data_IF_610240959027
#
_entry.id   IF_610240959027
#
_cell.length_a   1.000
_cell.length_b   1.000
_cell.length_c   1.000
_cell.angle_alpha   90.00
_cell.angle_beta   90.00
_cell.angle_gamma   90.00
#
_symmetry.space_group_name_H-M   'P 1'
#
loop_
_entity.id
_entity.type
_entity.pdbx_description
1 polymer ?
#
# COMPACT_ATOMS: atom_id res chain seq x y z
N UNK A 1 -50.97 -30.58 17.77
CA UNK A 1 -49.91 -30.05 17.75
C UNK A 1 -49.05 -30.79 16.84
N UNK A 2 -48.66 -30.14 15.77
CA UNK A 2 -48.08 -31.15 14.03
C UNK A 2 -46.73 -31.19 14.64
N UNK A 3 -46.62 -32.51 14.46
CA UNK A 3 -44.96 -33.15 14.30
C UNK A 3 -44.90 -32.61 13.19
N UNK A 4 -43.61 -31.88 12.70
CA UNK A 4 -43.01 -31.66 11.52
C UNK A 4 -41.91 -32.49 11.95
N UNK A 5 -41.35 -33.70 11.80
CA UNK A 5 -40.21 -34.62 11.76
C UNK A 5 -39.24 -33.59 10.61
N UNK A 6 -38.24 -33.26 11.64
CA UNK A 6 -37.48 -32.97 10.48
C UNK A 6 -36.69 -33.73 9.43
N UNK A 7 -36.80 -33.20 7.99
CA UNK A 7 -36.59 -33.86 7.09
C UNK A 7 -35.17 -34.57 6.87
N UNK A 8 -34.85 -35.24 6.80
CA UNK A 8 -33.91 -36.26 6.96
C UNK A 8 -33.14 -37.07 5.51
N UNK A 9 -31.62 -36.42 6.06
CA UNK A 9 -31.20 -36.78 4.24
C UNK A 9 -30.02 -37.60 3.99
N UNK A 10 -29.72 -38.18 3.24
CA UNK A 10 -28.34 -39.14 2.66
C UNK A 10 -27.22 -38.54 2.93
N UNK A 11 -26.16 -39.29 3.55
CA UNK A 11 -24.84 -38.65 3.40
C UNK A 11 -24.50 -38.05 1.98
N UNK A 12 -24.96 -38.55 1.01
CA UNK A 12 -24.61 -37.92 -0.48
C UNK A 12 -25.17 -36.79 -0.67
N UNK A 13 -26.05 -36.31 -0.30
CA UNK A 13 -26.40 -35.05 -0.02
C UNK A 13 -26.14 -33.91 0.84
N UNK A 14 -25.84 -34.29 1.78
CA UNK A 14 -25.40 -33.83 3.17
C UNK A 14 -23.92 -33.72 2.06
N UNK A 15 -22.94 -34.61 2.04
CA UNK A 15 -21.66 -34.33 1.32
C UNK A 15 -21.54 -33.02 0.04
N UNK A 16 -22.38 -33.33 -0.66
CA UNK A 16 -23.00 -32.43 -1.88
C UNK A 16 -22.91 -31.22 -1.31
N UNK A 17 -24.11 -30.84 -0.28
CA UNK A 17 -24.31 -29.49 0.32
C UNK A 17 -23.59 -28.36 0.64
N UNK A 18 -22.59 -29.85 1.77
CA UNK A 18 -21.61 -29.40 2.62
C UNK A 18 -20.21 -28.82 1.75
N UNK A 19 -20.32 -29.36 0.25
CA UNK A 19 -18.79 -29.19 -0.51
C UNK A 19 -17.97 -30.19 0.09
N UNK A 20 -18.45 -31.21 1.33
CA UNK A 20 -17.19 -32.43 1.20
C UNK A 20 -17.64 -33.28 1.04
N UNK A 21 -16.51 -34.48 1.02
CA UNK A 21 -16.38 -35.93 0.51
C UNK A 21 -17.56 -36.55 1.93
N UNK A 22 -18.23 -37.88 0.99
CA UNK A 22 -19.00 -38.74 2.27
C UNK A 22 -18.19 -39.12 3.15
N UNK A 23 -17.10 -39.94 2.97
CA UNK A 23 -16.01 -39.77 4.09
C UNK A 23 -15.51 -38.88 5.03
N UNK A 24 -15.32 -37.68 4.29
CA UNK A 24 -15.19 -36.52 5.37
C UNK A 24 -16.61 -36.19 6.35
N UNK A 25 -17.65 -36.15 5.56
CA UNK A 25 -19.36 -36.14 6.49
C UNK A 25 -18.91 -36.86 8.00
N UNK A 26 -18.98 -38.40 7.29
CA UNK A 26 -18.91 -39.46 8.40
C UNK A 26 -17.40 -39.55 9.12
N UNK A 27 -16.23 -38.87 8.88
CA UNK A 27 -15.60 -39.02 9.89
C UNK A 27 -15.78 -37.73 11.33
N UNK A 28 -16.48 -36.20 10.86
CA UNK A 28 -16.68 -35.54 11.37
C UNK A 28 -17.78 -35.44 12.07
N UNK A 29 -18.78 -36.83 11.66
CA UNK A 29 -19.90 -36.98 12.93
C UNK A 29 -19.40 -37.84 13.48
N UNK A 30 -18.75 -38.72 13.27
CA UNK A 30 -17.51 -40.08 14.66
C UNK A 30 -17.28 -38.67 15.53
N UNK A 31 -16.16 -37.65 15.38
CA UNK A 31 -15.92 -36.39 15.89
C UNK A 31 -17.20 -35.86 16.60
N UNK A 32 -18.39 -36.20 16.87
CA UNK A 32 -19.63 -35.17 17.62
C UNK A 32 -19.33 -33.73 16.63
N UNK A 33 -19.10 -33.54 15.40
CA UNK A 33 -19.35 -32.25 14.86
C UNK A 33 -20.55 -32.20 14.17
N UNK A 34 -20.94 -32.97 13.35
CA UNK A 34 -22.40 -33.06 12.58
C UNK A 34 -22.85 -34.36 13.24
N UNK A 35 -24.09 -34.08 13.72
CA UNK A 35 -25.20 -34.62 14.45
C UNK A 35 -25.77 -35.85 13.45
N UNK A 36 -25.95 -36.59 13.62
CA UNK A 36 -26.40 -38.17 13.20
C UNK A 36 -27.86 -38.22 13.69
N UNK A 37 -28.95 -38.38 12.59
CA UNK A 37 -30.10 -38.53 13.35
C UNK A 37 -30.55 -40.12 13.35
N UNK A 38 -30.42 -40.76 12.11
CA UNK A 38 -30.42 -42.29 12.02
C UNK A 38 -29.63 -42.92 10.93
N UNK A 39 -29.74 -44.36 11.04
CA UNK A 39 -28.27 -44.74 10.68
C UNK A 39 -28.19 -44.53 8.85
N UNK A 40 -26.91 -43.45 8.38
CA UNK A 40 -26.60 -42.99 7.12
C UNK A 40 -27.82 -41.78 6.89
N UNK A 41 -28.48 -41.36 8.16
CA UNK A 41 -29.07 -40.00 7.89
C UNK A 41 -28.56 -38.89 8.65
N UNK A 42 -29.12 -38.04 8.23
CA UNK A 42 -28.42 -36.67 8.80
C UNK A 42 -29.42 -35.66 8.66
N UNK A 43 -29.77 -35.07 9.87
CA UNK A 43 -30.99 -33.85 9.69
C UNK A 43 -30.28 -32.62 8.91
N UNK A 44 -30.65 -31.92 8.50
CA UNK A 44 -29.67 -31.26 7.20
C UNK A 44 -29.76 -29.40 8.20
N UNK A 45 -30.63 -29.19 8.98
CA UNK A 45 -30.58 -27.79 10.14
C UNK A 45 -29.33 -28.24 11.04
N UNK A 46 -29.29 -29.56 11.34
CA UNK A 46 -28.17 -29.39 12.51
C UNK A 46 -26.72 -30.06 12.09
N UNK A 47 -26.75 -30.55 10.42
CA UNK A 47 -26.04 -30.98 9.99
C UNK A 47 -24.64 -29.78 9.49
N UNK A 48 -25.79 -28.86 8.68
CA UNK A 48 -25.08 -27.48 8.22
C UNK A 48 -24.72 -25.95 9.70
N UNK A 49 -25.58 -26.78 10.75
CA UNK A 49 -25.17 -25.72 11.93
C UNK A 49 -23.86 -26.54 12.51
N UNK A 50 -23.48 -27.55 12.70
CA UNK A 50 -22.42 -28.12 13.33
C UNK A 50 -21.20 -28.04 12.50
N UNK A 51 -21.45 -27.82 11.05
CA UNK A 51 -19.99 -27.94 10.19
C UNK A 51 -19.68 -25.81 10.21
N UNK A 52 -20.55 -25.65 10.29
CA UNK A 52 -20.54 -23.95 10.40
C UNK A 52 -19.88 -23.72 11.45
N UNK A 53 -20.44 -23.90 12.90
CA UNK A 53 -19.55 -23.78 14.14
C UNK A 53 -18.33 -24.60 14.15
N UNK A 54 -18.07 -25.34 13.42
CA UNK A 54 -16.35 -26.63 13.06
C UNK A 54 -15.63 -25.33 12.35
N UNK A 55 -16.03 -25.03 11.27
CA UNK A 55 -15.33 -23.94 10.55
C UNK A 55 -14.69 -22.63 11.02
N UNK A 56 -15.99 -22.13 12.28
CA UNK A 56 -15.69 -21.01 12.70
C UNK A 56 -15.11 -21.08 13.83
N UNK A 57 -14.75 -22.47 14.57
CA UNK A 57 -13.59 -22.74 15.75
C UNK A 57 -12.20 -23.18 14.81
N UNK A 58 -12.19 -23.09 13.67
CA UNK A 58 -11.06 -23.19 13.21
C UNK A 58 -10.50 -21.99 12.31
N UNK A 59 -11.45 -21.17 11.95
CA UNK A 59 -11.40 -19.79 11.21
C UNK A 59 -11.31 -18.55 13.02
N UNK A 60 -12.11 -19.17 14.03
CA UNK A 60 -11.66 -18.41 14.90
C UNK A 60 -10.22 -19.19 15.59
N UNK A 61 -9.30 -17.89 16.18
CA UNK A 61 -8.00 -18.16 16.54
C UNK A 61 -7.72 -19.56 17.50
N UNK A 62 -7.48 -20.53 17.13
CA UNK A 62 -7.28 -21.65 18.35
C UNK A 62 -6.19 -20.53 19.31
N UNK A 63 -6.71 -20.33 20.18
CA UNK A 63 -5.96 -19.35 21.44
C UNK A 63 -5.84 -18.18 21.94
N UNK A 64 -7.52 -17.57 21.92
CA UNK A 64 -8.08 -16.28 22.52
C UNK A 64 -8.87 -16.78 23.97
N UNK A 65 -8.57 -18.21 24.11
CA UNK A 65 -8.71 -18.40 25.68
C UNK A 65 -7.13 -18.87 25.99
N UNK A 66 -5.75 -18.68 26.53
CA UNK A 66 -5.31 -18.73 27.75
C UNK A 66 -3.83 -18.08 27.24
N UNK A 67 -3.23 -17.36 25.99
CA UNK A 67 -1.91 -17.46 25.95
C UNK A 67 -1.77 -15.74 25.18
N UNK A 68 -1.63 -14.63 25.85
CA UNK A 68 -1.63 -13.24 25.26
C UNK A 68 -0.14 -13.33 24.45
N UNK A 69 1.04 -14.01 24.61
CA UNK A 69 2.14 -14.24 23.77
C UNK A 69 1.65 -14.64 22.00
N UNK A 70 1.03 -15.03 21.56
CA UNK A 70 0.20 -15.95 20.57
C UNK A 70 -0.36 -15.06 19.80
N UNK A 71 -0.92 -14.20 20.51
CA UNK A 71 -2.31 -13.15 19.99
C UNK A 71 -0.73 -11.78 19.36
N UNK A 72 0.01 -11.72 20.28
CA UNK A 72 1.15 -11.09 19.50
C UNK A 72 1.82 -11.45 18.27
N UNK A 73 2.03 -12.49 18.31
CA UNK A 73 2.22 -13.05 16.73
C UNK A 73 1.72 -13.31 15.71
N UNK A 74 0.72 -13.19 15.92
CA UNK A 74 -0.29 -12.93 14.73
C UNK A 74 -0.30 -11.72 14.35
N UNK A 75 -0.47 -10.74 15.33
CA UNK A 75 -0.65 -8.85 15.03
C UNK A 75 0.86 -8.48 14.36
N UNK A 76 1.51 -9.74 14.76
CA UNK A 76 3.31 -9.22 13.82
C UNK A 76 3.53 -9.35 13.25
N UNK A 77 2.71 -10.41 12.61
CA UNK A 77 3.12 -10.78 11.30
C UNK A 77 2.03 -10.80 10.16
N UNK A 78 0.36 -9.63 11.02
CA UNK A 78 -0.03 -9.46 9.63
C UNK A 78 0.23 -7.94 9.65
N UNK A 79 1.46 -6.92 10.49
CA UNK A 79 2.18 -6.04 10.28
C UNK A 79 3.19 -6.26 9.21
N UNK A 80 3.76 -7.11 9.76
CA UNK A 80 5.02 -7.80 9.10
C UNK A 80 5.00 -7.73 7.53
N UNK A 81 3.24 -8.25 7.50
CA UNK A 81 2.88 -8.83 5.82
C UNK A 81 2.51 -7.57 4.94
N UNK A 82 1.72 -6.71 5.93
CA UNK A 82 1.51 -4.93 5.35
C UNK A 82 2.55 -4.24 5.13
N UNK A 83 3.81 -4.55 6.16
CA UNK A 83 5.23 -3.90 5.60
C UNK A 83 5.22 -4.25 4.72
N UNK A 84 5.47 -5.98 4.10
CA UNK A 84 6.07 -6.68 3.19
C UNK A 84 5.59 -5.78 1.53
N UNK A 85 4.32 -5.73 2.10
CA UNK A 85 2.97 -5.21 0.96
C UNK A 85 3.67 -3.95 0.46
N UNK A 86 3.90 -2.81 1.40
CA UNK A 86 3.84 -1.77 1.25
C UNK A 86 5.36 -1.38 0.64
N UNK A 87 6.32 -2.05 1.01
CA UNK A 87 7.64 -1.99 0.54
C UNK A 87 7.65 -2.56 -0.90
N UNK A 88 6.94 -3.76 -1.14
CA UNK A 88 6.81 -4.28 -2.67
C UNK A 88 5.77 -3.24 -3.37
N UNK A 89 5.01 -2.52 -3.21
CA UNK A 89 4.62 -1.02 -3.84
C UNK A 89 5.12 -0.11 -3.83
N UNK A 90 6.36 0.18 -2.70
CA UNK A 90 7.26 1.54 -3.38
C UNK A 90 8.28 1.09 -3.84
N UNK A 91 8.51 -0.34 -3.82
CA UNK A 91 9.58 -0.93 -5.04
C UNK A 91 9.06 -0.89 -6.49
N UNK A 92 7.72 -0.91 -6.51
CA UNK A 92 6.96 -1.32 -8.58
C UNK A 92 6.51 0.53 -8.18
N UNK A 93 6.63 1.40 -7.47
CA UNK A 93 6.14 2.73 -7.59
C UNK A 93 7.74 3.40 -8.44
N UNK A 94 8.81 2.75 -7.49
CA UNK A 94 10.53 3.66 -8.23
C UNK A 94 10.63 3.13 -9.48
N UNK A 95 9.93 1.64 -9.50
CA UNK A 95 10.75 1.25 -11.13
C UNK A 95 9.90 1.94 -12.55
N UNK A 96 8.48 2.43 -11.85
CA UNK A 96 7.70 3.22 -12.94
C UNK A 96 8.09 4.05 -12.95
N UNK A 97 9.37 4.93 -12.14
CA UNK A 97 9.30 6.28 -12.04
C UNK A 97 8.65 7.07 -11.03
N UNK A 98 8.06 7.04 -10.53
CA UNK A 98 6.71 7.68 -9.41
C UNK A 98 7.33 8.09 -8.25
N UNK A 99 8.50 7.31 -7.84
CA UNK A 99 8.95 7.50 -6.49
C UNK A 99 10.67 8.12 -6.77
N UNK A 100 11.03 9.15 -6.13
CA UNK A 100 12.08 10.24 -6.04
C UNK A 100 12.24 10.08 -4.70
N UNK A 101 13.76 9.21 -4.70
CA UNK A 101 14.19 9.65 -3.01
C UNK A 101 14.66 10.40 -2.81
N UNK A 102 14.43 10.94 -1.15
CA UNK A 102 14.47 12.28 -0.33
C UNK A 102 15.18 12.98 -0.36
N UNK A 103 16.63 12.01 -0.12
CA UNK A 103 18.03 12.64 -0.19
C UNK A 103 18.37 13.35 -1.83
N UNK A 104 18.15 12.55 -2.71
CA UNK A 104 18.51 12.43 -4.29
C UNK A 104 17.43 13.83 -4.55
N UNK A 105 16.09 14.18 -3.84
CA UNK A 105 15.32 15.23 -4.15
C UNK A 105 15.93 16.83 -3.48
N UNK A 106 16.43 16.48 -2.24
CA UNK A 106 17.49 17.41 -1.34
C UNK A 106 18.50 18.00 -1.89
N UNK A 107 19.52 16.94 -2.23
CA UNK A 107 20.46 17.68 -2.95
C UNK A 107 20.25 18.20 -4.59
N UNK A 108 19.65 17.73 -5.00
CA UNK A 108 18.88 18.56 -6.13
C UNK A 108 18.52 19.61 -5.89
N UNK A 109 17.55 20.05 -5.10
CA UNK A 109 17.33 21.61 -4.83
C UNK A 109 18.47 22.34 -4.41
N UNK A 110 19.23 22.00 -3.80
CA UNK A 110 20.29 22.55 -2.96
C UNK A 110 21.29 22.59 -3.85
N UNK A 111 21.57 22.32 -5.09
CA UNK A 111 22.43 22.35 -6.31
C UNK A 111 21.52 23.61 -7.21
N UNK A 112 20.49 23.43 -7.52
CA UNK A 112 19.53 24.23 -7.97
C UNK A 112 19.78 25.46 -7.34
N UNK A 113 18.73 25.67 -6.13
CA UNK A 113 19.44 26.80 -5.29
C UNK A 113 20.77 27.50 -4.90
N UNK A 114 21.74 26.59 -4.95
CA UNK A 114 23.15 27.05 -5.19
C UNK A 114 23.48 27.93 -6.23
N UNK A 115 23.20 27.42 -8.05
CA UNK A 115 22.94 28.07 -8.77
C UNK A 115 22.14 29.24 -9.08
N UNK A 116 21.04 29.67 -8.49
CA UNK A 116 20.14 30.68 -8.16
C UNK A 116 20.97 31.59 -7.83
N UNK A 117 21.23 31.21 -6.81
CA UNK A 117 22.47 32.24 -5.82
C UNK A 117 23.50 32.67 -6.17
N UNK A 118 24.07 31.62 -6.99
CA UNK A 118 25.02 32.69 -7.85
C UNK A 118 24.72 33.52 -9.21
N UNK A 119 24.11 33.07 -9.64
CA UNK A 119 23.56 33.61 -10.83
C UNK A 119 22.68 34.86 -10.44
N UNK A 120 22.11 35.05 -9.06
CA UNK A 120 21.56 36.69 -8.56
C UNK A 120 22.20 37.20 -8.27
N UNK A 121 23.17 36.74 -7.33
CA UNK A 121 24.02 37.33 -6.33
C UNK A 121 25.57 38.24 -7.29
N UNK A 122 26.02 36.77 -8.36
CA UNK A 122 27.30 37.19 -8.21
C UNK A 122 27.09 37.91 -9.98
N UNK A 123 26.49 36.64 -10.97
CA UNK A 123 26.41 37.15 -12.65
C UNK A 123 25.71 38.11 -13.30
N UNK A 124 24.38 38.26 -12.28
CA UNK A 124 23.54 39.28 -13.10
C UNK A 124 24.17 40.84 -12.19
N UNK A 125 24.53 40.95 -11.20
CA UNK A 125 25.36 42.20 -10.81
C UNK A 125 26.41 42.65 -11.79
N UNK A 126 27.36 41.53 -12.52
CA UNK A 126 28.46 42.09 -12.82
C UNK A 126 28.01 42.50 -14.47
N UNK A 127 26.87 41.94 -14.70
CA UNK A 127 26.29 42.03 -16.18
C UNK A 127 25.63 43.09 -16.33
N UNK A 128 24.66 43.38 -15.29
CA UNK A 128 24.42 45.06 -14.87
C UNK A 128 25.07 46.02 -15.04
N UNK A 129 26.23 45.92 -14.00
CA UNK A 129 26.91 47.01 -14.42
C UNK A 129 28.11 47.42 -15.32
N UNK A 130 28.31 46.05 -16.21
CA UNK A 130 28.72 46.47 -17.73
C UNK A 130 28.23 47.02 -18.49
N UNK A 131 26.62 46.28 -18.92
CA UNK A 131 25.48 47.08 -20.04
C UNK A 131 25.15 48.72 -19.54
N UNK A 132 25.29 48.87 -17.79
CA UNK A 132 24.39 50.38 -17.24
C UNK A 132 25.49 51.19 -17.41
N UNK A 133 26.92 51.06 -17.69
CA UNK A 133 28.07 52.17 -17.75
C UNK A 133 27.98 53.25 -18.47
N UNK A 134 27.48 52.89 -19.31
CA UNK A 134 27.19 53.56 -20.41
C UNK A 134 25.55 54.41 -20.73
N UNK A 135 24.94 53.97 -19.84
CA UNK A 135 23.77 54.44 -19.62
C UNK A 135 23.23 55.89 -18.54
N UNK A 136 22.84 56.85 -19.29
CA UNK A 136 22.50 57.94 -18.73
C UNK A 136 21.02 57.84 -17.96
N UNK A 137 20.20 57.65 -18.71
CA UNK A 137 18.66 56.94 -18.23
C UNK A 137 17.96 56.05 -17.47
N UNK A 138 17.67 56.73 -16.56
CA UNK A 138 17.47 55.78 -15.80
C UNK A 138 16.38 54.48 -15.71
N UNK A 139 15.47 54.80 -16.82
CA UNK A 139 14.52 54.14 -17.33
C UNK A 139 15.18 52.84 -17.64
N UNK A 140 16.49 53.25 -18.95
CA UNK A 140 17.25 52.44 -19.42
C UNK A 140 17.84 51.02 -18.26
N UNK A 141 18.67 51.86 -17.30
CA UNK A 141 19.16 50.78 -16.07
C UNK A 141 18.09 49.89 -15.59
N UNK A 142 17.01 50.38 -15.23
CA UNK A 142 15.90 49.39 -14.75
C UNK A 142 15.72 48.58 -16.25
N UNK A 143 15.57 48.81 -17.08
CA UNK A 143 14.89 47.28 -18.30
C UNK A 143 16.40 46.71 -18.24
N UNK A 144 17.48 47.62 -18.35
CA UNK A 144 18.79 46.33 -18.02
C UNK A 144 18.49 45.62 -16.77
N UNK A 145 18.28 45.80 -15.85
CA UNK A 145 18.06 44.82 -14.45
C UNK A 145 17.11 43.94 -14.48
N UNK A 146 16.32 44.71 -15.54
CA UNK A 146 14.76 43.69 -15.30
C UNK A 146 15.11 42.84 -16.45
N UNK A 147 15.81 42.77 -17.86
CA UNK A 147 16.07 41.61 -18.53
C UNK A 147 17.28 40.88 -18.16
N UNK A 148 18.18 41.14 -17.16
CA UNK A 148 19.40 40.39 -16.41
C UNK A 148 18.69 39.48 -15.55
N UNK A 149 17.99 40.04 -14.39
CA UNK A 149 17.19 38.82 -13.28
C UNK A 149 15.71 38.53 -14.52
N UNK A 150 15.51 38.39 -15.42
CA UNK A 150 14.72 37.96 -15.96
C UNK A 150 15.36 36.66 -16.80
N UNK A 151 16.81 36.56 -17.25
CA UNK A 151 17.44 35.91 -17.94
C UNK A 151 18.00 34.86 -17.21
N UNK A 152 18.36 35.28 -15.71
CA UNK A 152 18.88 34.49 -14.76
C UNK A 152 17.94 32.99 -14.29
N UNK A 153 16.78 34.48 -14.10
CA UNK A 153 14.98 33.25 -13.85
C UNK A 153 14.49 32.39 -14.83
N UNK A 154 14.70 32.81 -15.78
CA UNK A 154 14.25 31.59 -16.92
C UNK A 154 15.24 30.32 -17.30
N UNK A 155 16.63 30.64 -17.11
CA UNK A 155 17.45 29.23 -16.91
C UNK A 155 17.19 28.44 -15.60
N UNK A 156 16.40 29.08 -14.86
CA UNK A 156 16.04 28.19 -13.83
C UNK A 156 15.06 27.26 -13.97
N UNK A 157 13.64 27.93 -14.92
CA UNK A 157 12.80 27.62 -15.45
C UNK A 157 12.45 26.50 -16.57
N UNK A 158 14.64 26.31 -17.13
CA UNK A 158 14.58 24.99 -17.55
C UNK A 158 15.11 23.72 -17.57
N UNK A 159 16.37 24.15 -16.15
CA UNK A 159 17.21 23.32 -15.50
C UNK A 159 16.06 22.27 -15.32
N UNK A 160 16.53 20.94 -15.69
CA UNK A 160 15.64 19.73 -15.43
C UNK A 160 16.30 19.17 -14.31
N UNK A 161 15.88 19.29 -12.86
CA UNK A 161 16.47 18.70 -11.57
C UNK A 161 16.75 17.00 -11.81
N UNK A 162 16.09 16.34 -12.81
CA UNK A 162 16.33 14.88 -12.73
C UNK A 162 17.53 15.03 -13.77
N UNK A 163 18.15 16.20 -14.78
CA UNK A 163 18.98 15.98 -14.89
C UNK A 163 20.59 16.15 -14.27
N UNK A 164 20.22 16.48 -12.91
CA UNK A 164 21.03 16.89 -11.85
C UNK A 164 21.85 15.64 -10.81
N UNK A 165 20.64 14.98 -10.66
CA UNK A 165 20.69 13.83 -9.76
C UNK A 165 21.05 13.12 -11.48
N UNK A 166 22.32 12.23 -10.65
CA UNK A 166 22.98 11.09 -12.07
C UNK A 166 21.82 10.16 -12.02
N UNK A 167 21.63 9.88 -13.44
CA UNK A 167 21.07 8.23 -13.83
C UNK A 167 21.76 7.79 -13.40
N UNK A 168 21.15 6.56 -12.47
CA UNK A 168 21.90 5.20 -12.19
C UNK A 168 20.40 4.62 -12.26
#
# INVERSE_FOLDING_TARGET
MSSSGNPTYPVSVIAKLLKLTERRVQQLSKEGVIPKAEHGRYELAAAVQGYVGYLQERIAPRGAEGDPEKADYHTEKARLTKSQADMAEMEAAKMRGALVDAEQMKEALDLVVAEVRANLLNNAPTRIAARAKSEKKEASIKLIAKEEIGAALRKLSTTDPTSLVGAD
#
